data_IF_499899412258
#
_entry.id   IF_499899412258
#
_cell.length_a   1.000
_cell.length_b   1.000
_cell.length_c   1.000
_cell.angle_alpha   90.00
_cell.angle_beta   90.00
_cell.angle_gamma   90.00
#
_symmetry.space_group_name_H-M   'P 1'
#
loop_
_entity.id
_entity.type
_entity.pdbx_description
1 polymer ?
#
# COMPACT_ATOMS: atom_id res chain seq x y z
N UNK A 1 -5.41 4.80 -39.66
CA UNK A 1 -4.86 5.62 -38.72
C UNK A 1 -6.16 5.66 -37.74
N UNK A 2 -6.69 4.66 -37.07
CA UNK A 2 -7.89 4.99 -36.39
C UNK A 2 -7.39 3.75 -35.00
N UNK A 3 -6.63 2.27 -35.43
CA UNK A 3 -6.07 1.82 -34.63
C UNK A 3 -5.19 2.38 -33.62
N UNK A 4 -4.08 3.08 -33.77
CA UNK A 4 -2.73 3.51 -32.87
C UNK A 4 -3.69 4.80 -31.74
N UNK A 5 -4.64 5.45 -32.50
CA UNK A 5 -5.22 6.28 -31.74
C UNK A 5 -6.26 5.63 -30.28
N UNK A 6 -6.81 4.38 -30.53
CA UNK A 6 -7.22 3.69 -29.23
C UNK A 6 -6.54 3.09 -28.65
N UNK A 7 -5.05 2.56 -29.47
CA UNK A 7 -4.02 1.65 -28.63
C UNK A 7 -3.70 2.80 -27.62
N UNK A 8 -3.60 3.75 -28.15
CA UNK A 8 -2.38 5.09 -26.99
C UNK A 8 -3.21 5.11 -25.73
N UNK A 9 -4.82 5.24 -25.97
CA UNK A 9 -5.73 5.39 -25.22
C UNK A 9 -5.75 4.48 -24.03
N UNK A 10 -5.43 3.25 -24.26
CA UNK A 10 -5.58 2.14 -23.12
C UNK A 10 -4.41 2.02 -22.77
N UNK A 11 -3.25 2.15 -23.42
CA UNK A 11 -2.01 1.91 -22.88
C UNK A 11 -1.68 3.04 -21.50
N UNK A 12 -2.41 4.39 -21.74
CA UNK A 12 -2.65 5.19 -20.51
C UNK A 12 -3.38 5.20 -19.62
N UNK A 13 -4.64 4.50 -19.75
CA UNK A 13 -5.57 4.38 -18.73
C UNK A 13 -5.08 3.63 -17.64
N UNK A 14 -3.97 2.32 -18.09
CA UNK A 14 -3.13 1.30 -17.44
C UNK A 14 -2.47 1.71 -16.75
N UNK A 15 -1.35 2.32 -17.41
CA UNK A 15 -0.31 3.06 -16.52
C UNK A 15 -0.47 4.55 -15.30
N UNK A 16 -1.64 4.92 -15.87
CA UNK A 16 -2.56 5.86 -14.55
C UNK A 16 -3.05 5.09 -13.60
N UNK A 17 -3.86 3.94 -14.04
CA UNK A 17 -4.32 3.09 -12.85
C UNK A 17 -3.48 2.67 -11.66
N UNK A 18 -2.15 1.94 -12.48
CA UNK A 18 -0.83 1.56 -11.73
C UNK A 18 -0.25 2.89 -10.69
N UNK A 19 -0.37 3.63 -11.41
CA UNK A 19 0.41 4.81 -10.88
C UNK A 19 -0.57 5.51 -9.54
N UNK A 20 -1.50 5.38 -9.21
CA UNK A 20 -2.79 5.37 -8.68
C UNK A 20 -2.86 4.43 -7.59
N UNK A 21 -2.24 3.24 -8.08
CA UNK A 21 -2.49 2.12 -7.12
C UNK A 21 -1.51 1.95 -5.93
N UNK A 22 -0.04 2.37 -6.84
CA UNK A 22 1.29 2.80 -6.49
C UNK A 22 1.07 3.70 -4.91
N UNK A 23 0.52 5.14 -5.53
CA UNK A 23 0.13 6.22 -4.63
C UNK A 23 -0.86 5.59 -3.83
N UNK A 24 -1.56 4.84 -3.53
CA UNK A 24 -2.25 4.68 -2.63
C UNK A 24 -1.84 3.70 -1.74
N UNK A 25 -0.59 3.38 -1.68
CA UNK A 25 -0.26 2.18 -1.31
C UNK A 25 1.09 3.05 -0.21
N UNK A 26 1.49 3.78 -1.06
CA UNK A 26 2.47 4.70 -0.32
C UNK A 26 1.91 5.29 0.94
N UNK A 27 0.32 6.06 -0.12
CA UNK A 27 0.31 6.98 1.44
C UNK A 27 -0.57 6.22 2.47
N UNK A 28 -1.24 5.40 2.00
CA UNK A 28 -1.39 4.25 3.50
C UNK A 28 -0.55 3.99 4.41
N UNK A 29 0.78 3.25 3.90
CA UNK A 29 1.88 3.17 4.52
C UNK A 29 2.74 4.28 5.05
N UNK A 30 2.44 5.45 4.62
CA UNK A 30 3.15 6.25 5.20
C UNK A 30 2.23 6.85 6.46
N UNK A 31 0.87 6.81 6.13
CA UNK A 31 0.06 7.03 7.34
C UNK A 31 -0.08 6.23 8.48
N UNK A 32 0.40 4.99 8.53
CA UNK A 32 0.35 3.70 9.04
C UNK A 32 1.76 4.09 9.85
N UNK A 33 2.60 4.36 8.78
CA UNK A 33 4.21 4.60 9.85
C UNK A 33 4.08 5.43 10.65
N UNK A 34 3.41 7.36 10.53
CA UNK A 34 3.01 7.80 11.22
C UNK A 34 2.55 7.80 12.84
N UNK A 35 1.25 7.08 12.31
CA UNK A 35 -0.01 6.45 13.58
C UNK A 35 0.48 5.62 14.44
N UNK A 36 1.81 4.94 13.83
CA UNK A 36 2.73 3.80 14.64
C UNK A 36 3.57 4.98 15.66
N UNK A 37 4.39 6.08 14.86
CA UNK A 37 5.32 6.51 15.53
C UNK A 37 4.80 7.38 16.83
N UNK A 38 3.56 7.79 16.10
CA UNK A 38 2.73 8.90 17.21
C UNK A 38 1.88 8.01 18.25
N UNK A 39 2.49 7.69 19.62
CA UNK A 39 2.43 6.49 20.18
C UNK A 39 0.56 7.21 21.03
N UNK A 40 0.43 8.33 21.00
CA UNK A 40 -1.23 9.35 21.04
C UNK A 40 -2.32 8.70 20.41
N UNK A 41 -1.64 8.02 18.60
CA UNK A 41 -2.64 7.94 18.20
C UNK A 41 -2.94 6.68 18.32
N UNK A 42 -2.11 5.31 18.38
CA UNK A 42 -2.38 4.52 18.55
C UNK A 42 -1.90 3.52 19.93
N UNK A 43 -2.94 3.62 21.01
CA UNK A 43 -2.67 2.70 22.38
C UNK A 43 -2.59 1.18 21.78
N UNK A 44 -1.44 1.11 21.23
CA UNK A 44 -1.18 -0.30 21.02
C UNK A 44 0.11 -1.28 21.61
N UNK A 45 0.23 -2.63 22.08
CA UNK A 45 1.25 -2.93 22.66
C UNK A 45 2.44 -2.89 21.72
N UNK A 46 3.41 -2.74 22.74
CA UNK A 46 4.62 -2.81 22.43
C UNK A 46 4.76 -3.95 20.79
N UNK A 47 4.26 -5.19 21.28
CA UNK A 47 4.65 -6.25 20.19
C UNK A 47 3.98 -5.76 19.15
N UNK A 48 2.89 -5.47 18.91
CA UNK A 48 1.50 -5.01 18.27
C UNK A 48 2.47 -4.10 17.20
N UNK A 49 3.01 -3.02 17.70
CA UNK A 49 3.41 -1.94 17.10
C UNK A 49 4.98 -2.24 16.59
N UNK A 50 5.56 -3.18 16.80
CA UNK A 50 7.08 -3.97 16.35
C UNK A 50 6.13 -4.70 14.79
N UNK A 51 5.31 -5.54 15.00
CA UNK A 51 4.54 -6.33 13.59
C UNK A 51 4.25 -5.41 12.91
N UNK A 52 3.08 -4.38 12.81
CA UNK A 52 2.69 -3.70 11.90
C UNK A 52 3.57 -2.60 11.53
N UNK A 53 4.94 -1.62 12.43
CA UNK A 53 5.88 -1.64 11.53
C UNK A 53 6.65 -2.61 10.54
N UNK A 54 6.90 -3.77 11.09
CA UNK A 54 7.38 -4.68 9.75
C UNK A 54 7.23 -5.08 8.74
N UNK A 55 5.22 -5.09 9.07
CA UNK A 55 4.47 -5.17 7.76
C UNK A 55 4.47 -3.36 6.68
N UNK A 56 4.46 -2.83 7.68
CA UNK A 56 4.43 -1.08 7.10
C UNK A 56 6.10 -0.96 5.80
N UNK A 57 7.55 -1.14 6.53
CA UNK A 57 8.90 -2.00 6.03
C UNK A 57 8.73 -2.76 4.85
N UNK A 58 8.60 -3.94 4.99
CA UNK A 58 8.09 -4.88 4.28
C UNK A 58 6.93 -4.18 3.04
N UNK A 59 6.10 -3.29 3.08
CA UNK A 59 5.49 -2.78 1.70
C UNK A 59 6.27 -2.04 0.78
N UNK A 60 6.87 -1.09 1.84
CA UNK A 60 8.32 0.01 1.34
C UNK A 60 9.15 -0.85 0.81
N UNK A 61 9.71 -1.92 1.23
CA UNK A 61 10.88 -2.41 0.71
C UNK A 61 9.96 -2.73 -1.00
N UNK A 62 8.97 -4.12 -0.71
CA UNK A 62 8.18 -4.15 -1.96
C UNK A 62 8.09 -3.20 -2.97
N UNK A 63 7.37 -1.72 -2.40
CA UNK A 63 7.33 -0.99 -3.26
C UNK A 63 8.35 -0.41 -4.10
N UNK A 64 9.34 -0.59 -3.80
CA UNK A 64 11.17 -0.32 -4.37
C UNK A 64 11.28 -1.24 -5.06
N UNK A 65 10.96 -2.42 -4.79
CA UNK A 65 11.40 -3.96 -5.57
C UNK A 65 10.50 -3.53 -7.00
N UNK A 66 9.38 -3.30 -6.71
CA UNK A 66 8.36 -3.11 -7.90
C UNK A 66 8.44 -1.87 -8.19
N UNK A 67 9.23 -0.32 -8.34
CA UNK A 67 9.44 0.38 -8.60
C UNK A 67 10.32 0.25 -10.02
N UNK A 68 11.09 -0.92 -10.08
CA UNK A 68 11.79 -1.29 -11.33
C UNK A 68 11.52 -2.07 -12.62
N UNK A 69 10.15 -2.35 -11.91
CA UNK A 69 9.25 -3.67 -12.27
C UNK A 69 7.95 -3.03 -12.81
N UNK A 70 7.36 -3.53 -14.13
CA UNK A 70 6.02 -2.98 -14.75
C UNK A 70 4.74 -4.08 -13.55
N UNK A 71 5.06 -3.88 -12.65
CA UNK A 71 3.86 -4.32 -11.72
C UNK A 71 2.29 -3.47 -12.30
N UNK A 72 1.52 -4.94 -12.05
CA UNK A 72 0.00 -4.47 -12.22
C UNK A 72 -0.62 -3.63 -10.93
N UNK A 73 -1.57 -2.78 -11.31
CA UNK A 73 -2.21 -1.68 -11.13
C UNK A 73 -3.32 -3.02 -9.45
N UNK A 74 -3.16 -4.31 -10.50
CA UNK A 74 -4.16 -5.08 -9.28
C UNK A 74 -3.23 -5.50 -7.96
N UNK A 75 -1.62 -5.73 -8.28
CA UNK A 75 -0.77 -6.27 -7.46
C UNK A 75 -0.48 -5.29 -6.44
N UNK A 76 -0.50 -3.97 -7.04
CA UNK A 76 -0.52 -2.95 -5.99
C UNK A 76 -1.72 -2.41 -5.01
N UNK A 77 -2.82 -3.05 -5.29
CA UNK A 77 -3.94 -2.86 -4.80
C UNK A 77 -4.26 -4.40 -3.61
N UNK A 78 -3.78 -5.61 -4.11
CA UNK A 78 -3.40 -6.57 -3.10
C UNK A 78 -2.88 -6.29 -2.05
N UNK A 79 -1.18 -5.85 -2.28
CA UNK A 79 -0.86 -5.73 -1.39
C UNK A 79 -1.21 -4.47 -0.47
N UNK A 80 -2.01 -3.75 -0.80
CA UNK A 80 -2.82 -2.33 0.20
C UNK A 80 -3.85 -3.14 0.90
N UNK A 81 -4.57 -4.45 0.44
CA UNK A 81 -5.25 -4.95 1.16
C UNK A 81 -4.89 -5.85 2.18
N UNK A 82 -3.84 -6.33 1.88
CA UNK A 82 -3.16 -7.31 2.60
C UNK A 82 -2.29 -6.29 4.19
N UNK A 83 -1.32 -4.71 3.73
CA UNK A 83 -1.49 -4.11 5.30
C UNK A 83 -2.27 -4.07 5.29
N UNK A 84 -3.92 -3.29 5.05
CA UNK A 84 -4.92 -3.36 5.62
C UNK A 84 -5.19 -4.22 6.85
N UNK A 85 -5.25 -5.47 5.95
CA UNK A 85 -5.97 -6.56 6.79
C UNK A 85 -5.05 -6.88 7.67
N UNK A 86 -3.82 -6.53 8.10
CA UNK A 86 -2.75 -7.01 9.03
C UNK A 86 -3.51 -5.71 10.38
N UNK A 87 -3.16 -4.44 9.48
CA UNK A 87 -3.70 -3.20 10.48
C UNK A 87 -5.32 -3.12 10.95
N UNK A 88 -6.22 -4.05 10.52
CA UNK A 88 -7.20 -4.69 11.03
C UNK A 88 -7.43 -5.45 12.02
N UNK A 89 -6.77 -6.45 11.97
CA UNK A 89 -6.38 -7.78 12.53
C UNK A 89 -5.74 -7.44 14.08
N UNK A 90 -5.04 -6.65 13.76
CA UNK A 90 -4.38 -6.07 15.19
C UNK A 90 -5.24 -4.97 15.71
N UNK A 91 -5.42 -3.67 15.03
CA UNK A 91 -6.86 -3.04 15.25
C UNK A 91 -7.96 -3.16 15.74
N UNK A 92 -8.29 -4.29 15.50
CA UNK A 92 -9.43 -4.32 16.55
C UNK A 92 -9.46 -5.62 17.61
N UNK A 93 -8.16 -5.91 18.10
CA UNK A 93 -7.82 -6.10 18.94
C UNK A 93 -7.61 -5.37 20.27
N UNK A 94 -8.01 -3.95 19.64
CA UNK A 94 -7.80 -2.43 20.78
C UNK A 94 -9.32 -2.56 21.21
N UNK A 95 -10.34 -3.38 20.47
CA UNK A 95 -11.51 -2.83 21.03
C UNK A 95 -12.48 -3.91 21.85
N UNK A 96 -11.73 -4.41 22.48
CA UNK A 96 -12.87 -5.60 23.43
C UNK A 96 -11.49 -4.93 24.95
#
# INVERSE_FOLDING_TARGET
MIEEAEMHKTQDDERRKTVQAKMALENYANEMLDALQDSRKLKISATVKKRLKNAVNETFEWLEEMSDTACEASEYKEKLDDLKYICDDFGSKLYI
#
